data_IF_838461774131
#
_entry.id   IF_838461774131
#
_cell.length_a   1.000
_cell.length_b   1.000
_cell.length_c   1.000
_cell.angle_alpha   90.00
_cell.angle_beta   90.00
_cell.angle_gamma   90.00
#
_symmetry.space_group_name_H-M   'P 1'
#
loop_
_entity.id
_entity.type
_entity.pdbx_description
1 polymer ?
#
# COMPACT_ATOMS: atom_id res chain seq x y z
N UNK A 1 14.67 -12.27 2.49
CA UNK A 1 14.77 -10.72 3.05
C UNK A 1 15.33 -10.33 1.82
N UNK A 2 14.78 -9.03 1.05
CA UNK A 2 14.88 -8.51 0.31
C UNK A 2 16.11 -7.69 0.47
N UNK A 3 17.03 -7.21 0.07
CA UNK A 3 18.27 -5.83 0.26
C UNK A 3 17.24 -4.80 -0.30
N UNK A 4 18.02 -3.55 0.45
CA UNK A 4 17.51 -2.77 -0.21
C UNK A 4 17.09 -1.88 -1.59
N UNK A 5 16.37 -2.00 -2.42
CA UNK A 5 15.77 -2.07 -3.78
C UNK A 5 16.32 -3.19 -4.54
N UNK A 6 16.34 -4.26 -3.89
CA UNK A 6 16.09 -5.38 -4.46
C UNK A 6 14.28 -6.11 -5.15
N UNK A 7 14.22 -6.13 -5.99
CA UNK A 7 13.15 -6.83 -6.80
C UNK A 7 12.77 -8.50 -6.88
N UNK A 8 11.89 -8.75 -6.08
CA UNK A 8 11.82 -10.67 -6.20
C UNK A 8 10.30 -10.01 -7.42
N UNK A 9 10.57 -10.72 -8.43
CA UNK A 9 9.59 -10.52 -9.52
C UNK A 9 8.68 -12.00 -9.49
N UNK A 10 7.12 -12.05 -9.35
CA UNK A 10 6.60 -13.26 -9.66
C UNK A 10 5.62 -13.04 -11.11
N UNK A 11 5.30 -14.07 -11.67
CA UNK A 11 4.02 -14.13 -12.01
C UNK A 11 2.72 -14.35 -11.94
N UNK A 12 2.12 -13.12 -11.70
CA UNK A 12 0.68 -13.46 -10.93
C UNK A 12 -0.43 -13.63 -11.95
N UNK A 13 -2.10 -14.11 -11.74
CA UNK A 13 -2.78 -14.24 -12.49
C UNK A 13 -3.29 -13.62 -13.56
N UNK A 14 -3.37 -14.25 -14.77
CA UNK A 14 -3.72 -14.15 -16.06
C UNK A 14 -2.51 -12.98 -16.35
N UNK A 15 -1.08 -13.52 -16.07
CA UNK A 15 0.08 -13.22 -17.02
C UNK A 15 0.81 -11.82 -16.66
N UNK A 16 -0.03 -10.72 -15.08
CA UNK A 16 0.09 -10.09 -14.73
C UNK A 16 1.52 -10.29 -13.81
N UNK A 17 2.76 -9.55 -13.75
CA UNK A 17 3.91 -9.83 -13.10
C UNK A 17 3.54 -9.01 -11.94
N UNK A 18 4.32 -9.11 -10.90
CA UNK A 18 4.06 -8.82 -9.38
C UNK A 18 5.19 -8.61 -8.91
N UNK A 19 5.79 -7.04 -8.95
CA UNK A 19 7.39 -6.73 -7.99
C UNK A 19 6.72 -6.49 -6.53
N UNK A 20 8.07 -6.92 -6.15
CA UNK A 20 7.97 -6.03 -4.49
C UNK A 20 9.40 -6.44 -4.00
N UNK A 21 9.97 -4.85 -3.67
CA UNK A 21 10.91 -4.60 -3.44
C UNK A 21 10.41 -3.68 -1.89
N UNK A 22 11.76 -4.07 -1.08
CA UNK A 22 11.70 -2.78 0.01
C UNK A 22 12.79 -1.89 0.07
N UNK A 23 12.09 -0.70 0.24
CA UNK A 23 13.54 0.38 0.37
C UNK A 23 13.23 1.56 1.81
N UNK A 24 14.46 1.99 1.43
CA UNK A 24 14.64 3.44 2.34
C UNK A 24 15.00 2.57 3.62
N UNK A 25 15.14 3.62 4.68
CA UNK A 25 15.22 3.80 6.49
C UNK A 25 14.19 3.15 6.95
N UNK A 26 12.81 3.27 6.50
CA UNK A 26 11.56 2.75 7.26
C UNK A 26 11.55 1.25 6.98
N UNK A 27 12.06 0.87 5.86
CA UNK A 27 11.99 -0.11 5.30
C UNK A 27 10.82 -0.61 4.46
N UNK A 28 10.08 0.39 3.51
CA UNK A 28 9.02 0.38 2.74
C UNK A 28 8.75 -0.05 2.21
N UNK A 29 7.46 -1.16 1.76
CA UNK A 29 7.27 -2.54 1.50
C UNK A 29 6.83 -1.93 0.05
N UNK A 30 7.14 -1.54 -1.30
CA UNK A 30 6.64 -1.46 -2.63
C UNK A 30 6.12 -2.57 -3.55
N UNK A 31 4.96 -2.15 -3.80
CA UNK A 31 4.27 -3.74 -5.14
C UNK A 31 4.56 -3.05 -6.40
N UNK A 32 4.28 -3.07 -7.35
CA UNK A 32 4.08 -3.27 -8.73
C UNK A 32 3.53 -4.19 -9.48
N UNK A 33 2.38 -3.88 -9.95
CA UNK A 33 1.88 -4.73 -10.86
C UNK A 33 1.81 -4.46 -12.47
N UNK A 34 2.59 -5.26 -13.19
CA UNK A 34 3.19 -5.16 -14.69
C UNK A 34 2.68 -5.96 -15.30
N UNK A 35 1.39 -4.91 -16.51
CA UNK A 35 1.64 -5.84 -17.27
C UNK A 35 2.08 -5.58 -18.77
N UNK A 36 2.70 -6.24 -19.46
CA UNK A 36 4.31 -6.03 -19.94
C UNK A 36 3.66 -6.17 -21.29
N UNK A 37 2.33 -6.86 -21.27
CA UNK A 37 1.49 -6.87 -22.68
C UNK A 37 0.86 -5.70 -23.49
N UNK A 38 0.47 -4.63 -22.46
CA UNK A 38 -0.51 -3.88 -22.85
C UNK A 38 0.66 -2.36 -22.25
N UNK A 39 1.86 -2.60 -21.91
CA UNK A 39 3.16 -1.96 -21.27
C UNK A 39 2.43 -0.81 -19.82
N UNK A 40 1.35 -1.57 -18.92
CA UNK A 40 0.98 -0.57 -18.23
C UNK A 40 1.51 -1.15 -16.90
N UNK A 41 2.18 -0.50 -15.61
CA UNK A 41 2.57 -0.09 -14.44
C UNK A 41 1.93 0.45 -13.75
N UNK A 42 1.58 -0.08 -12.66
CA UNK A 42 0.97 0.10 -12.03
C UNK A 42 1.50 0.13 -9.96
N UNK A 43 2.41 0.93 -9.68
CA UNK A 43 3.13 1.18 -8.84
C UNK A 43 2.26 1.76 -7.40
N UNK A 44 2.71 0.38 -6.21
CA UNK A 44 1.69 0.89 -4.67
C UNK A 44 3.27 1.67 -3.75
N UNK A 45 2.83 2.97 -3.49
CA UNK A 45 3.28 3.77 -2.53
C UNK A 45 5.44 3.60 -2.91
N UNK A 46 5.74 4.29 -4.17
CA UNK A 46 7.03 4.22 -4.71
C UNK A 46 7.85 5.53 -3.30
N UNK A 47 8.75 4.85 -2.79
CA UNK A 47 9.32 5.60 -2.16
C UNK A 47 10.48 6.10 -2.55
N UNK A 48 11.47 5.38 -3.57
CA UNK A 48 12.71 5.41 -4.13
C UNK A 48 12.00 5.15 -5.90
N UNK A 49 11.55 7.03 -6.78
CA UNK A 49 10.99 6.69 -7.91
C UNK A 49 12.13 6.44 -8.86
N UNK A 50 13.37 6.77 -8.74
CA UNK A 50 14.40 6.80 -9.43
C UNK A 50 15.20 5.56 -9.35
N UNK A 51 15.11 4.27 -8.74
CA UNK A 51 15.14 2.84 -8.27
C UNK A 51 14.29 2.18 -9.07
N UNK A 52 12.69 2.76 -9.09
CA UNK A 52 11.46 2.03 -9.76
C UNK A 52 12.26 2.45 -11.52
N UNK A 53 12.19 3.55 -11.77
CA UNK A 53 12.39 3.81 -13.25
C UNK A 53 13.70 2.88 -13.97
N UNK A 54 14.31 3.18 -12.79
CA UNK A 54 15.82 2.47 -13.63
C UNK A 54 15.84 0.76 -13.64
N UNK A 55 14.81 0.25 -12.73
CA UNK A 55 14.59 -1.37 -12.52
C UNK A 55 13.40 -1.49 -13.60
N UNK A 56 12.67 -0.59 -13.83
CA UNK A 56 11.82 -0.84 -14.99
C UNK A 56 12.23 -0.87 -16.47
N UNK A 57 13.22 0.16 -16.54
CA UNK A 57 14.20 0.60 -17.76
C UNK A 57 14.89 -0.36 -18.33
N UNK A 58 15.48 -1.40 -17.66
CA UNK A 58 16.19 -2.66 -17.77
C UNK A 58 14.97 -3.86 -18.13
N UNK A 59 13.93 -3.51 -18.37
CA UNK A 59 12.68 -4.36 -19.13
C UNK A 59 11.89 -3.63 -20.10
N UNK A 60 12.66 -2.34 -20.08
CA UNK A 60 12.04 -1.90 -21.33
C UNK A 60 10.74 -0.85 -21.23
N UNK A 61 10.41 -1.30 -19.59
CA UNK A 61 9.23 -0.56 -19.44
C UNK A 61 9.48 0.77 -18.49
N UNK A 62 8.25 1.53 -17.86
CA UNK A 62 7.99 2.85 -17.42
C UNK A 62 6.95 2.73 -16.46
N UNK A 63 7.19 3.39 -15.26
CA UNK A 63 5.84 3.81 -15.00
C UNK A 63 4.65 4.24 -15.51
N UNK A 64 3.57 3.78 -15.23
CA UNK A 64 2.16 4.50 -16.26
C UNK A 64 0.81 4.80 -15.22
N UNK A 65 1.26 4.28 -13.84
CA UNK A 65 0.27 4.90 -12.73
C UNK A 65 1.03 4.34 -11.52
N UNK A 66 0.68 5.64 -10.47
CA UNK A 66 1.20 5.12 -9.02
C UNK A 66 0.02 5.12 -8.21
N UNK A 67 0.01 4.51 -7.19
CA UNK A 67 -1.53 3.77 -6.48
C UNK A 67 -1.12 3.95 -5.34
N UNK A 68 -1.08 5.28 -4.25
CA UNK A 68 -1.00 5.31 -2.81
C UNK A 68 -2.22 4.69 -2.00
N UNK A 69 -1.67 4.11 -1.32
CA UNK A 69 -2.52 3.44 0.26
C UNK A 69 -2.64 4.21 1.11
N UNK A 70 -2.48 5.18 1.64
CA UNK A 70 -2.40 6.20 1.81
C UNK A 70 -1.24 8.22 1.65
N UNK A 71 -1.37 8.68 2.23
CA UNK A 71 -0.71 10.11 2.34
C UNK A 71 0.61 10.25 3.43
N UNK A 72 0.96 9.56 4.19
CA UNK A 72 2.08 9.66 4.86
C UNK A 72 3.00 9.70 4.22
N UNK A 73 4.15 10.82 5.16
CA UNK A 73 4.95 11.31 4.39
C UNK A 73 6.14 10.12 3.19
N UNK A 74 6.26 9.23 4.42
CA UNK A 74 7.07 8.13 3.78
C UNK A 74 6.87 7.33 2.96
N UNK A 75 5.30 7.07 2.54
CA UNK A 75 4.67 6.44 1.23
C UNK A 75 4.57 7.45 0.58
N UNK A 76 4.35 8.99 0.23
CA UNK A 76 4.62 9.41 -0.95
C UNK A 76 5.61 10.50 -0.74
N UNK A 77 7.02 9.71 -0.56
CA UNK A 77 8.54 10.19 -0.33
C UNK A 77 8.57 10.89 -1.71
N UNK A 78 8.37 10.05 -2.43
CA UNK A 78 8.93 9.22 -3.81
C UNK A 78 8.41 10.46 -5.17
N UNK A 79 7.00 11.12 -4.83
CA UNK A 79 6.13 11.75 -5.34
C UNK A 79 6.59 12.58 -6.58
N UNK A 80 7.55 13.32 -5.92
CA UNK A 80 7.97 14.57 -6.52
C UNK A 80 8.95 14.37 -8.05
N UNK A 81 9.58 13.77 -7.64
CA UNK A 81 10.76 12.59 -8.06
C UNK A 81 10.15 11.88 -9.50
N UNK A 82 9.17 11.00 -8.77
CA UNK A 82 8.11 10.41 -9.84
C UNK A 82 7.47 11.32 -11.39
N UNK A 83 6.95 12.14 -10.84
CA UNK A 83 6.19 13.64 -11.48
C UNK A 83 7.33 14.13 -12.44
N UNK A 84 8.49 13.83 -12.11
CA UNK A 84 9.70 14.62 -12.59
C UNK A 84 10.03 13.57 -14.03
N UNK A 85 10.17 12.19 -13.34
CA UNK A 85 10.40 10.83 -14.50
C UNK A 85 9.91 10.65 -15.20
N UNK A 86 8.64 10.60 -14.92
CA UNK A 86 7.31 10.41 -15.55
C UNK A 86 6.22 11.36 -15.69
N UNK A 87 6.47 12.23 -16.67
CA UNK A 87 5.15 13.39 -16.21
C UNK A 87 3.72 12.87 -16.53
N UNK A 88 4.05 12.19 -17.64
CA UNK A 88 2.42 11.55 -17.75
C UNK A 88 1.69 10.42 -16.99
N UNK A 89 2.66 10.36 -16.10
CA UNK A 89 1.98 9.29 -14.66
C UNK A 89 0.83 9.11 -14.12
N UNK A 90 -0.25 8.70 -14.48
CA UNK A 90 -1.56 8.82 -14.01
C UNK A 90 -1.29 8.35 -11.71
N UNK A 91 -1.70 9.24 -10.81
CA UNK A 91 -1.61 8.91 -9.68
C UNK A 91 -3.00 8.90 -9.14
N UNK A 92 -3.27 8.25 -8.54
CA UNK A 92 -4.34 7.43 -7.54
C UNK A 92 -4.27 7.45 -6.14
N UNK A 93 -5.52 8.03 -5.70
CA UNK A 93 -5.86 7.73 -3.96
C UNK A 93 -6.75 8.24 -4.11
N UNK A 94 -7.79 7.48 -2.36
CA UNK A 94 -8.72 7.67 -2.07
C UNK A 94 -8.97 9.19 -1.77
N UNK A 95 -10.02 9.84 -2.20
CA UNK A 95 -10.30 10.94 -2.21
C UNK A 95 -10.39 12.06 -0.51
N UNK A 96 -10.63 11.14 0.69
CA UNK A 96 -10.22 10.86 1.93
C UNK A 96 -8.83 11.27 2.35
N UNK A 97 -8.12 11.03 1.36
CA UNK A 97 -5.99 11.17 1.85
C UNK A 97 -5.78 12.25 1.14
N UNK A 98 -6.83 13.26 0.87
CA UNK A 98 -6.60 14.49 0.44
C UNK A 98 -6.56 15.73 1.67
N UNK A 99 -5.73 15.71 1.66
CA UNK A 99 -5.43 17.12 3.30
C UNK A 99 -6.17 18.11 2.50
N UNK A 100 -7.35 18.10 2.97
CA UNK A 100 -8.11 19.68 2.69
C UNK A 100 -7.51 20.62 4.19
N UNK A 101 -7.13 21.38 3.84
CA UNK A 101 -6.68 22.71 4.22
C UNK A 101 -7.42 22.86 5.98
N UNK A 102 -7.72 22.22 6.63
CA UNK A 102 -8.05 22.07 8.24
C UNK A 102 -7.32 22.60 8.89
N UNK A 103 -7.50 23.34 9.92
CA UNK A 103 -6.86 24.18 10.55
C UNK A 103 -5.66 23.34 11.48
N UNK A 104 -6.16 21.40 11.49
CA UNK A 104 -4.97 20.71 12.12
C UNK A 104 -4.07 20.85 11.27
N UNK A 105 -3.89 20.96 9.98
CA UNK A 105 -2.67 20.78 9.39
C UNK A 105 -2.03 22.04 9.32
N UNK A 106 -2.38 23.18 9.68
CA UNK A 106 -1.96 24.43 9.37
C UNK A 106 -1.68 24.57 11.12
N UNK A 107 -2.27 23.89 12.39
CA UNK A 107 -1.30 24.29 13.69
C UNK A 107 -0.16 22.38 13.69
N UNK A 108 -0.22 21.72 12.95
CA UNK A 108 0.54 20.57 12.45
C UNK A 108 2.00 20.95 12.13
N UNK A 109 1.97 21.96 10.72
CA UNK A 109 3.04 22.50 10.26
C UNK A 109 4.07 23.89 11.03
N UNK A 110 3.30 24.52 11.86
CA UNK A 110 3.82 24.53 12.91
C UNK A 110 4.64 24.19 13.79
N UNK A 111 4.26 22.72 14.22
CA UNK A 111 5.03 22.33 15.64
C UNK A 111 6.03 21.48 14.69
N UNK A 112 6.06 21.46 12.85
CA UNK A 112 8.11 21.40 12.62
C UNK A 112 7.49 19.50 12.27
N UNK A 113 6.39 19.17 12.37
CA UNK A 113 6.59 17.88 11.60
C UNK A 113 5.48 17.65 10.77
N UNK A 114 5.29 17.58 9.43
CA UNK A 114 4.45 17.40 8.17
C UNK A 114 4.78 15.85 7.82
N UNK A 115 3.40 15.05 8.48
CA UNK A 115 3.35 13.54 8.68
C UNK A 115 3.04 13.76 7.48
N UNK A 116 2.30 14.51 6.65
CA UNK A 116 1.57 14.40 5.48
C UNK A 116 1.90 15.16 4.14
N UNK A 117 2.42 14.94 3.01
CA UNK A 117 3.05 15.51 2.01
C UNK A 117 1.57 16.10 0.85
N UNK A 118 1.28 17.16 0.26
CA UNK A 118 0.62 17.26 -0.48
C UNK A 118 0.96 16.15 -1.67
N UNK A 119 -0.11 15.05 -2.46
CA UNK A 119 0.19 14.61 -3.36
C UNK A 119 -1.32 15.16 -4.70
N UNK A 120 -0.83 15.13 -5.40
CA UNK A 120 -2.07 16.07 -6.75
C UNK A 120 -2.58 15.02 -7.14
N UNK A 121 -3.77 13.95 -7.22
CA UNK A 121 -4.29 13.32 -7.66
C UNK A 121 -5.04 13.42 -8.43
N UNK A 122 -4.53 12.92 -10.10
CA UNK A 122 -5.40 12.50 -10.94
C UNK A 122 -6.54 12.35 -11.21
N UNK A 123 -6.68 10.89 -10.16
CA UNK A 123 -7.48 10.27 -10.30
C UNK A 123 -8.14 9.85 -8.63
N UNK A 124 -9.46 9.60 -8.49
CA UNK A 124 -9.49 9.67 -7.13
C UNK A 124 -10.77 8.07 -6.89
N UNK A 125 -10.10 7.29 -5.54
CA UNK A 125 -11.68 6.48 -5.45
C UNK A 125 -12.18 7.09 -4.55
N UNK A 126 -13.88 6.60 -4.33
CA UNK A 126 -14.78 7.19 -3.65
C UNK A 126 -15.56 6.38 -3.09
N UNK A 127 -14.83 5.23 -2.64
CA UNK A 127 -15.84 4.22 -2.02
C UNK A 127 -15.96 4.15 -0.53
N UNK A 128 -17.03 4.45 -0.31
CA UNK A 128 -17.54 4.34 1.09
C UNK A 128 -16.55 3.49 2.45
N UNK A 129 -16.11 4.13 3.66
CA UNK A 129 -15.42 2.87 4.24
C UNK A 129 -15.85 1.87 4.52
N UNK A 130 -14.75 0.98 4.71
CA UNK A 130 -15.12 -0.60 4.74
C UNK A 130 -15.41 -1.56 3.78
N UNK A 131 -16.09 -0.75 2.48
CA UNK A 131 -16.22 -1.02 1.20
C UNK A 131 -15.29 -1.46 0.23
N UNK A 132 -15.82 -1.96 -1.19
CA UNK A 132 -14.61 -2.91 -1.90
C UNK A 132 -14.85 -2.17 -3.27
N UNK A 133 -14.80 -2.10 -4.07
CA UNK A 133 -14.70 -1.35 -5.81
C UNK A 133 -13.28 -2.21 -6.47
N UNK A 134 -13.90 -2.88 -7.48
CA UNK A 134 -12.63 -3.33 -9.01
C UNK A 134 -12.40 -2.27 -9.15
N UNK A 135 -10.98 -2.14 -9.84
CA UNK A 135 -10.09 -1.27 -10.10
C UNK A 135 -9.60 -1.86 -11.29
N UNK A 136 -9.37 -1.77 -12.72
CA UNK A 136 -8.97 -2.57 -13.79
C UNK A 136 -8.15 -1.57 -14.68
N UNK A 137 -6.89 -2.19 -14.97
CA UNK A 137 -6.26 -1.30 -15.78
C UNK A 137 -5.18 -1.82 -16.81
N UNK A 138 -5.88 -2.19 -18.01
CA UNK A 138 -5.75 -3.58 -18.97
C UNK A 138 -5.57 -4.94 -18.38
N UNK A 139 -4.69 -5.34 -18.45
CA UNK A 139 -4.79 -6.82 -17.89
C UNK A 139 -4.91 -7.20 -15.81
N UNK A 140 -4.45 -5.96 -15.49
CA UNK A 140 -4.65 -5.45 -14.22
C UNK A 140 -5.71 -5.56 -13.21
N UNK A 141 -6.55 -6.58 -13.03
CA UNK A 141 -7.31 -6.13 -12.01
C UNK A 141 -7.19 -6.56 -10.56
N UNK A 142 -7.39 -5.35 -9.82
CA UNK A 142 -7.66 -5.39 -8.33
C UNK A 142 -8.69 -5.18 -7.51
N UNK A 143 -9.01 -5.11 -6.42
CA UNK A 143 -10.02 -4.93 -6.05
C UNK A 143 -9.07 -4.05 -4.79
N UNK A 144 -9.84 -2.42 -4.62
CA UNK A 144 -9.66 -1.42 -3.52
C UNK A 144 -10.65 -1.72 -2.90
N UNK A 145 -10.09 -1.47 -1.29
CA UNK A 145 -10.67 -1.91 -0.14
C UNK A 145 -10.76 -0.17 0.56
N UNK A 146 -11.47 0.30 0.58
CA UNK A 146 -11.11 1.80 1.61
C UNK A 146 -11.38 1.34 3.42
N UNK A 147 -9.84 0.99 3.99
CA UNK A 147 -9.87 0.79 4.80
C UNK A 147 -9.38 2.03 6.04
N UNK A 148 -10.00 3.12 6.16
CA UNK A 148 -9.56 3.87 7.29
C UNK A 148 -9.30 3.84 8.34
N UNK A 149 -9.01 4.19 9.29
CA UNK A 149 -8.05 3.77 10.62
C UNK A 149 -7.06 4.48 11.14
N UNK A 150 -5.88 4.06 10.40
CA UNK A 150 -4.65 4.72 10.74
C UNK A 150 -4.13 6.08 9.74
N UNK A 151 -5.12 6.02 8.68
CA UNK A 151 -5.52 7.64 7.96
C UNK A 151 -6.62 7.68 7.43
N UNK A 152 -7.23 8.57 7.04
CA UNK A 152 -8.34 8.82 6.67
C UNK A 152 -8.86 8.07 5.39
N UNK A 153 -8.25 8.44 4.59
CA UNK A 153 -8.02 7.57 3.31
C UNK A 153 -7.01 6.26 2.65
N UNK A 154 -6.84 5.76 3.65
CA UNK A 154 -6.02 4.66 3.93
C UNK A 154 -6.80 3.36 2.88
N UNK A 155 -6.32 2.95 2.05
CA UNK A 155 -6.74 1.70 1.14
C UNK A 155 -6.14 0.82 1.23
N UNK A 156 -6.21 -0.55 0.61
CA UNK A 156 -5.68 -2.07 0.74
C UNK A 156 -5.83 -2.34 -0.75
N UNK A 157 -5.23 -2.81 -1.33
CA UNK A 157 -5.18 -3.72 -2.78
C UNK A 157 -5.16 -5.03 -2.57
N UNK A 158 -6.23 -5.88 -3.60
CA UNK A 158 -5.74 -7.11 -3.77
C UNK A 158 -6.06 -7.77 -5.17
N UNK A 159 -5.15 -8.93 -5.60
CA UNK A 159 -5.11 -9.08 -6.66
C UNK A 159 -4.25 -9.64 -7.23
N UNK A 160 -4.02 -10.47 -8.29
CA UNK A 160 -2.91 -11.03 -8.75
C UNK A 160 -1.59 -11.91 -7.68
N UNK A 161 -1.96 -12.73 -6.38
CA UNK A 161 -1.69 -13.29 -5.73
C UNK A 161 -0.93 -12.61 -4.77
N UNK A 162 -1.43 -11.23 -4.28
CA UNK A 162 -1.15 -10.58 -3.20
C UNK A 162 -2.49 -10.03 -2.91
N UNK A 163 -2.35 -9.30 -1.30
CA UNK A 163 -2.70 -8.62 -0.55
C UNK A 163 -2.12 -7.59 -0.06
N UNK A 164 -1.68 -6.32 -0.53
CA UNK A 164 -0.77 -5.41 -0.27
C UNK A 164 -1.76 -4.29 0.74
N UNK A 165 -1.43 -5.11 2.31
CA UNK A 165 -2.06 -4.21 3.36
C UNK A 165 -1.72 -2.56 3.79
N UNK A 166 -0.72 -1.71 2.83
CA UNK A 166 -0.22 -0.62 3.51
C UNK A 166 -0.01 -0.70 5.25
N UNK A 167 0.00 0.51 5.80
CA UNK A 167 -0.10 0.40 7.03
C UNK A 167 -1.50 0.26 7.95
N UNK A 168 -2.61 -0.39 7.26
CA UNK A 168 -3.64 -1.44 7.65
C UNK A 168 -2.99 -2.43 8.68
N UNK A 169 -2.10 -3.30 8.41
CA UNK A 169 -1.54 -4.69 8.49
C UNK A 169 -0.41 -4.73 8.37
N UNK A 170 0.53 -5.05 9.04
CA UNK A 170 2.07 -5.64 9.33
C UNK A 170 1.63 -7.50 9.39
N UNK A 171 2.83 -7.69 8.92
CA UNK A 171 3.52 -9.19 9.01
C UNK A 171 2.45 -9.90 10.34
N UNK A 172 2.84 -9.32 11.29
CA UNK A 172 2.67 -9.78 12.91
C UNK A 172 2.05 -8.00 13.63
N UNK A 173 0.97 -7.56 13.64
CA UNK A 173 0.07 -6.33 14.01
C UNK A 173 -0.56 -5.57 12.74
N UNK A 174 -0.71 -4.58 12.94
CA UNK A 174 -1.29 -3.17 12.67
C UNK A 174 -0.77 -1.83 13.08
N UNK A 175 -1.18 -0.85 11.71
CA UNK A 175 -0.70 0.25 11.85
C UNK A 175 -0.79 1.04 12.99
N UNK A 176 -0.29 2.42 13.60
CA UNK A 176 -0.20 3.16 14.61
C UNK A 176 -1.98 3.74 14.64
N UNK A 177 -2.22 4.19 15.53
CA UNK A 177 -3.79 4.91 15.24
C UNK A 177 -3.54 6.08 16.48
N UNK A 178 -2.24 6.69 16.90
CA UNK A 178 -2.02 7.78 17.67
C UNK A 178 -1.55 9.32 17.07
N UNK A 179 -1.46 8.94 15.43
CA UNK A 179 -1.81 9.96 14.53
C UNK A 179 -2.37 11.00 14.73
N UNK A 180 -2.26 12.28 14.34
CA UNK A 180 -3.40 12.97 13.61
C UNK A 180 -4.39 12.45 12.25
N UNK A 181 -5.27 13.04 12.72
CA UNK A 181 -6.33 11.91 11.52
C UNK A 181 -6.50 11.13 11.82
N UNK A 182 -6.13 9.85 12.65
CA UNK A 182 -5.96 8.61 13.03
C UNK A 182 -7.63 8.11 13.69
N UNK A 183 -7.80 7.15 13.52
CA UNK A 183 -9.44 6.72 14.38
C UNK A 183 -9.27 5.41 14.67
N UNK A 184 -9.22 4.78 15.94
CA UNK A 184 -8.83 3.67 16.33
C UNK A 184 -9.88 2.83 16.44
N UNK A 185 -11.44 3.55 16.28
CA UNK A 185 -12.34 1.91 16.03
C UNK A 185 -12.41 2.08 14.38
N UNK A 186 -12.39 3.01 13.51
CA UNK A 186 -12.45 2.83 11.86
C UNK A 186 -11.13 1.82 11.53
N UNK A 187 -10.36 1.67 12.60
CA UNK A 187 -9.00 1.05 12.59
C UNK A 187 -9.40 -0.75 12.49
N UNK A 188 -10.14 -0.57 13.76
CA UNK A 188 -10.72 -2.14 14.02
C UNK A 188 -11.83 -2.42 13.03
N UNK A 189 -12.59 -1.95 13.12
CA UNK A 189 -13.74 -1.91 11.08
C UNK A 189 -12.66 -2.44 10.41
N UNK A 190 -11.89 -1.69 9.61
CA UNK A 190 -10.96 -2.14 8.66
C UNK A 190 -10.25 -3.21 8.95
N UNK A 191 -9.81 -3.53 10.11
CA UNK A 191 -9.10 -5.15 10.22
C UNK A 191 -10.47 -6.14 10.46
N UNK A 192 -11.64 -5.62 10.78
CA UNK A 192 -12.50 -6.63 10.63
C UNK A 192 -12.87 -7.23 9.07
N UNK A 193 -12.88 -5.77 8.29
CA UNK A 193 -13.25 -5.89 7.13
C UNK A 193 -12.07 -7.09 6.10
N UNK A 194 -10.61 -6.48 6.46
CA UNK A 194 -9.61 -7.43 5.95
C UNK A 194 -9.64 -8.44 6.22
N UNK A 195 -10.22 -9.09 7.30
CA UNK A 195 -10.19 -10.45 8.15
C UNK A 195 -11.23 -11.36 7.00
N UNK A 196 -12.20 -10.64 7.02
CA UNK A 196 -13.02 -11.45 6.14
C UNK A 196 -12.98 -11.63 4.53
N UNK A 197 -12.17 -11.01 3.72
CA UNK A 197 -11.73 -10.32 2.47
C UNK A 197 -10.68 -11.59 2.71
N UNK A 198 -9.30 -11.78 3.69
CA UNK A 198 -8.55 -12.42 4.15
C UNK A 198 -8.76 -14.01 4.38
N UNK A 199 -9.46 -14.46 4.40
CA UNK A 199 -10.70 -15.65 5.16
C UNK A 199 -11.39 -16.07 3.31
N UNK A 200 -11.88 -15.60 3.04
CA UNK A 200 -12.01 -15.61 1.04
C UNK A 200 -11.48 -15.66 0.44
N UNK A 201 -9.90 -15.18 0.55
CA UNK A 201 -8.41 -15.80 -0.26
C UNK A 201 -7.82 -16.82 -0.32
N UNK A 202 -6.55 -17.27 -1.41
CA UNK A 202 -6.46 -18.28 -1.27
C UNK A 202 -4.88 -18.47 -0.11
N UNK A 203 -4.98 -19.02 0.37
CA UNK A 203 -4.08 -19.29 1.88
C UNK A 203 -2.23 -19.43 1.90
N UNK A 204 -2.18 -19.38 0.55
CA UNK A 204 -0.83 -19.23 -0.09
C UNK A 204 -0.48 -18.16 -0.51
N UNK A 205 -1.23 -16.64 -1.22
CA UNK A 205 -1.40 -15.61 -1.33
C UNK A 205 -0.25 -14.73 -0.25
N UNK A 206 0.59 -13.81 -0.67
CA UNK A 206 1.37 -13.00 0.22
C UNK A 206 0.52 -11.59 0.84
N UNK A 207 0.48 -11.55 1.87
CA UNK A 207 0.04 -10.31 2.84
C UNK A 207 1.22 -9.86 2.23
N UNK A 208 1.44 -8.62 1.99
CA UNK A 208 2.55 -7.44 1.70
C UNK A 208 2.23 -6.09 2.93
N UNK A 209 2.87 -5.99 3.90
CA UNK A 209 2.92 -4.65 4.46
C UNK A 209 3.31 -3.75 4.03
N UNK A 210 3.11 -2.57 4.53
CA UNK A 210 3.52 -1.64 4.44
C UNK A 210 4.95 -0.84 4.64
N UNK A 211 5.19 -1.89 5.71
CA UNK A 211 7.02 -1.79 6.39
C UNK A 211 6.98 -3.10 6.83
N UNK A 212 8.40 -3.61 6.80
CA UNK A 212 9.34 -4.52 7.37
C UNK A 212 9.18 -4.88 9.22
N UNK A 213 8.26 -5.45 9.93
CA UNK A 213 8.95 -5.49 10.74
C UNK A 213 8.61 -7.04 11.56
N UNK A 214 9.02 -7.03 12.70
CA UNK A 214 9.53 -8.70 13.41
C UNK A 214 8.44 -8.89 13.12
N UNK A 215 8.84 -10.65 12.98
CA UNK A 215 7.50 -11.45 12.87
C UNK A 215 7.88 -11.95 14.42
N UNK A 216 6.74 -13.02 14.54
CA UNK A 216 6.80 -13.89 16.05
C UNK A 216 8.11 -14.92 16.20
N UNK A 217 9.02 -14.84 15.35
CA UNK A 217 10.24 -15.93 15.63
C UNK A 217 11.50 -14.86 15.93
N UNK A 218 11.17 -13.22 15.68
CA UNK A 218 12.90 -12.44 15.64
C UNK A 218 13.11 -12.11 14.48
N UNK A 219 12.62 -12.62 13.44
CA UNK A 219 12.73 -12.73 11.89
C UNK A 219 11.93 -11.33 11.49
N UNK A 220 12.48 -11.06 10.48
CA UNK A 220 11.87 -9.31 9.64
C UNK A 220 11.14 -9.92 8.47
N UNK A 221 10.57 -10.84 8.07
CA UNK A 221 10.53 -11.19 6.36
C UNK A 221 9.40 -10.13 5.40
N UNK A 222 10.09 -10.30 4.59
CA UNK A 222 9.66 -8.97 3.24
C UNK A 222 7.84 -8.74 3.37
N UNK A 223 7.57 -11.00 3.56
CA UNK A 223 6.05 -10.55 3.41
C UNK A 223 5.73 -12.04 4.20
N UNK A 224 4.31 -12.08 4.50
CA UNK A 224 4.03 -13.78 4.83
C UNK A 224 2.69 -14.36 3.91
N UNK A 225 2.44 -15.50 3.94
CA UNK A 225 1.52 -15.95 3.58
C UNK A 225 0.20 -15.65 3.74
N UNK A 226 -1.11 -15.74 3.48
CA UNK A 226 -2.54 -15.04 3.92
C UNK A 226 -2.55 -16.15 5.06
N UNK A 227 -2.71 -17.70 4.65
CA UNK A 227 -2.54 -18.25 6.12
C UNK A 227 -1.65 -18.34 7.44
N UNK A 228 0.05 -17.80 7.12
CA UNK A 228 0.71 -17.36 8.30
C UNK A 228 0.01 -16.13 8.88
N UNK A 229 -1.05 -15.18 8.14
CA UNK A 229 -1.11 -14.02 8.87
C UNK A 229 -1.92 -14.20 9.40
N UNK A 230 -3.40 -15.09 8.85
CA UNK A 230 -4.60 -15.36 9.43
C UNK A 230 -4.17 -16.02 10.98
N UNK A 231 -3.18 -17.26 11.57
CA UNK A 231 -3.11 -18.05 11.74
C UNK A 231 -2.24 -17.07 13.22
N UNK A 232 -1.83 -15.87 13.33
CA UNK A 232 0.00 -15.38 13.85
C UNK A 232 -0.37 -14.04 14.21
N UNK A 233 -1.27 -13.56 13.19
CA UNK A 233 -1.19 -12.23 13.77
C UNK A 233 -2.14 -11.21 14.40
N UNK A 234 -1.64 -11.04 15.74
CA UNK A 234 -2.59 -10.53 16.67
C UNK A 234 -3.43 -9.50 16.73
N UNK A 235 -3.22 -8.81 15.54
CA UNK A 235 -4.30 -7.90 15.38
C UNK A 235 -5.53 -8.17 14.58
N UNK A 236 -5.60 -9.62 13.89
CA UNK A 236 -6.59 -10.45 13.26
C UNK A 236 -6.53 -11.54 13.89
N UNK A 237 -6.34 -11.88 15.19
CA UNK A 237 -6.53 -12.80 16.48
C UNK A 237 -7.26 -12.52 17.62
N UNK A 238 -7.44 -11.05 17.36
CA UNK A 238 -8.09 -9.87 19.10
C UNK A 238 -9.21 -10.40 19.03
N UNK A 239 -9.75 -11.45 20.12
CA UNK A 239 -10.78 -11.89 20.47
C UNK A 239 -12.17 -10.46 20.98
N UNK A 240 -11.43 -9.03 20.59
CA UNK A 240 -12.24 -8.12 20.48
C UNK A 240 -12.91 -7.87 19.12
N UNK A 241 -12.93 -8.35 18.11
CA UNK A 241 -12.91 -8.27 17.00
C UNK A 241 -14.38 -9.08 16.87
N UNK A 242 -15.06 -9.71 17.46
CA UNK A 242 -16.31 -10.12 17.45
C UNK A 242 -17.67 -9.57 17.99
#
# INVERSE_FOLDING_TARGET
>A
MLADGEFDKQVGNGGVEVWVTQMGDYMNMNTAFVDKKNGIVAIVDPFDSERWVEGLAEEGLRPTHILYTHTHRDHVVGYSSMISLAPNVEVWGHEDARVSGTMAYVVFCLIGHALFKNVDFTNTWKNAPDSSIEFKLGSISLVVTHSPGHAPGHVTFHGHGVYHAGDLLFTNGMGRVDLPGSDPEAQWRSIRKAKSILEGLPKDWRLIPGHRYDWIDGTTPDWVTIKEALDYNYALNNRNLG
#
